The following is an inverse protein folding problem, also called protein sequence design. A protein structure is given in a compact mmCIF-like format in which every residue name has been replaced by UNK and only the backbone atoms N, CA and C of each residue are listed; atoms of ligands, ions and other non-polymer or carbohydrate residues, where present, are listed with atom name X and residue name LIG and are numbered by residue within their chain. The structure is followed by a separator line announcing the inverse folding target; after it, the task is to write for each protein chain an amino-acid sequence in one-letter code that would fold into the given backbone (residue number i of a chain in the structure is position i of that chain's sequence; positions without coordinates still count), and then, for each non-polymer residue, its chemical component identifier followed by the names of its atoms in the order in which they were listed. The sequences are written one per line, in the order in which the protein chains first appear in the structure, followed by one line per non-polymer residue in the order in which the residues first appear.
data_IF_481735172585
#
_entry.id   IF_481735172585
#
_cell.length_a   1.000
_cell.length_b   1.000
_cell.length_c   1.000
_cell.angle_alpha   90.00
_cell.angle_beta   90.00
_cell.angle_gamma   90.00
#
_symmetry.space_group_name_H-M   'P 1'
#
loop_
_entity.id
_entity.type
_entity.pdbx_description
1 polymer ?
#
# COMPACT_ATOMS: atom_id res chain seq x y z
N UNK A 1 -37.04 18.03 -17.68
CA UNK A 1 -35.70 17.56 -16.85
C UNK A 1 -35.73 16.17 -16.91
N UNK A 2 -35.14 15.29 -16.08
CA UNK A 2 -34.84 13.93 -16.03
C UNK A 2 -33.77 13.19 -17.17
N UNK A 3 -32.31 13.48 -17.16
CA UNK A 3 -31.22 12.48 -18.29
C UNK A 3 -30.26 13.11 -16.77
N UNK A 4 -30.22 13.00 -15.76
CA UNK A 4 -29.08 14.05 -14.69
C UNK A 4 -28.75 12.70 -13.54
N UNK A 5 -29.65 11.75 -13.27
CA UNK A 5 -29.93 10.42 -12.42
C UNK A 5 -28.99 9.35 -12.48
N UNK A 6 -28.29 9.41 -13.52
CA UNK A 6 -27.27 8.63 -14.42
C UNK A 6 -25.97 8.53 -13.69
N UNK A 7 -25.22 10.02 -13.76
CA UNK A 7 -23.87 10.39 -13.45
C UNK A 7 -23.72 9.92 -11.53
N UNK A 8 -24.60 10.20 -11.10
CA UNK A 8 -24.25 10.11 -9.38
C UNK A 8 -24.38 8.93 -9.09
N UNK A 9 -24.78 7.72 -9.41
CA UNK A 9 -24.68 6.47 -9.13
C UNK A 9 -23.05 6.08 -9.22
N UNK A 10 -22.18 6.46 -10.29
CA UNK A 10 -21.30 5.88 -10.54
C UNK A 10 -19.96 6.37 -9.69
N UNK A 11 -20.12 7.82 -8.66
CA UNK A 11 -19.48 8.32 -7.73
C UNK A 11 -19.29 7.97 -6.57
N UNK A 12 -20.88 7.18 -6.90
CA UNK A 12 -20.54 6.59 -4.75
C UNK A 12 -19.99 4.82 -4.97
N UNK A 13 -19.17 4.70 -6.44
CA UNK A 13 -18.65 2.98 -6.37
C UNK A 13 -17.01 3.42 -5.75
N UNK A 14 -16.48 4.70 -5.99
CA UNK A 14 -15.41 5.14 -6.07
C UNK A 14 -14.69 5.11 -4.22
N UNK A 15 -15.17 3.81 -4.07
CA UNK A 15 -14.60 3.28 -2.22
C UNK A 15 -13.62 2.05 -2.52
N UNK A 16 -13.33 1.48 -3.21
CA UNK A 16 -12.46 0.23 -3.61
C UNK A 16 -11.20 0.90 -3.20
N UNK A 17 -10.58 1.24 -1.64
CA UNK A 17 -8.97 1.23 -1.64
C UNK A 17 -9.22 -0.13 -1.69
N UNK A 18 -7.88 -0.42 -2.63
CA UNK A 18 -7.11 -1.64 -3.13
C UNK A 18 -6.36 -2.32 -1.70
N UNK A 19 -7.59 -3.10 -1.48
CA UNK A 19 -6.62 -3.75 -0.04
C UNK A 19 -5.76 -5.18 -0.30
N UNK A 20 -4.37 -4.85 -0.14
CA UNK A 20 -3.72 -4.14 0.40
C UNK A 20 -3.18 -2.77 -0.82
N UNK A 21 -3.18 -1.42 0.41
CA UNK A 21 -2.65 -0.41 -0.71
C UNK A 21 -1.14 -0.45 -0.44
N UNK A 22 -0.91 -0.22 -1.88
CA UNK A 22 0.88 -0.40 -1.78
C UNK A 22 1.02 0.90 -2.52
N UNK A 23 2.27 1.37 -1.83
CA UNK A 23 2.76 2.21 -2.66
C UNK A 23 4.59 2.09 -2.62
N UNK A 24 5.21 2.75 -3.75
CA UNK A 24 6.59 3.04 -3.92
C UNK A 24 6.76 4.25 -4.85
N UNK A 25 7.84 4.76 -3.96
CA UNK A 25 8.35 6.06 -4.45
C UNK A 25 10.05 6.43 -4.54
N UNK A 26 10.36 6.69 -5.87
CA UNK A 26 12.16 6.44 -5.68
C UNK A 26 12.83 7.62 -5.02
N UNK A 27 13.57 7.06 -4.42
CA UNK A 27 13.88 7.96 -3.24
C UNK A 27 15.79 8.43 -3.43
N UNK A 28 16.08 7.15 -4.40
CA UNK A 28 17.15 7.80 -4.76
C UNK A 28 17.67 6.69 -6.14
N UNK A 29 19.18 6.52 -6.69
CA UNK A 29 19.17 6.26 -8.26
C UNK A 29 18.80 4.53 -8.16
N UNK A 30 18.97 3.66 -6.72
CA UNK A 30 18.99 2.42 -6.63
C UNK A 30 17.90 2.10 -5.81
N UNK A 31 17.43 3.45 -5.06
CA UNK A 31 17.20 3.24 -3.72
C UNK A 31 15.22 3.86 -3.56
N UNK A 32 14.30 2.85 -3.11
CA UNK A 32 13.06 2.90 -3.15
C UNK A 32 12.34 3.11 -1.53
N UNK A 33 11.66 4.00 -1.07
CA UNK A 33 10.33 3.91 -0.11
C UNK A 33 9.55 3.74 -0.82
N UNK A 34 9.00 2.05 0.56
CA UNK A 34 8.09 1.54 0.18
C UNK A 34 6.96 1.39 0.88
N UNK A 35 5.48 1.91 0.90
CA UNK A 35 4.55 1.75 1.87
C UNK A 35 3.56 0.64 1.65
N UNK A 36 2.90 0.10 3.46
CA UNK A 36 2.19 -0.76 2.75
C UNK A 36 0.60 -0.13 3.35
N UNK A 37 -0.29 -0.35 3.34
CA UNK A 37 -1.51 0.02 4.39
C UNK A 37 -2.57 -1.12 4.34
N UNK A 38 -3.57 -1.91 5.19
CA UNK A 38 -4.29 -2.42 5.04
C UNK A 38 -5.13 -1.93 5.95
N UNK A 39 -6.47 -2.94 5.45
CA UNK A 39 -7.43 -2.49 6.42
C UNK A 39 -8.00 -3.75 7.20
N UNK A 40 -7.03 -5.24 6.98
CA UNK A 40 -7.41 -6.20 8.03
C UNK A 40 -5.84 -6.71 8.33
N UNK A 41 -5.13 -6.19 9.29
CA UNK A 41 -4.11 -6.46 9.42
C UNK A 41 -3.87 -7.81 10.50
N UNK A 42 -3.26 -9.37 10.29
CA UNK A 42 -3.37 -10.15 11.34
C UNK A 42 -2.24 -9.95 12.36
N UNK A 43 -1.17 -9.67 11.85
CA UNK A 43 0.04 -9.55 12.36
C UNK A 43 1.16 -8.70 11.57
N UNK A 44 2.39 -7.79 12.02
CA UNK A 44 3.49 -6.84 11.56
C UNK A 44 3.64 -8.04 10.30
N UNK A 45 4.21 -9.40 10.22
CA UNK A 45 5.29 -10.01 9.45
C UNK A 45 4.00 -9.91 8.06
N UNK A 46 3.18 -10.24 8.26
CA UNK A 46 2.07 -9.97 6.98
C UNK A 46 2.39 -8.45 6.05
N UNK A 47 2.69 -7.59 7.16
CA UNK A 47 2.50 -6.24 6.38
C UNK A 47 4.22 -6.29 5.74
N UNK A 48 5.46 -6.95 6.41
CA UNK A 48 6.43 -6.76 5.74
C UNK A 48 6.49 -8.06 4.82
N UNK A 49 5.90 -8.96 4.84
CA UNK A 49 5.60 -9.22 3.52
C UNK A 49 5.02 -9.44 2.46
N UNK A 50 4.23 -8.29 2.49
CA UNK A 50 4.02 -7.43 1.20
C UNK A 50 4.84 -6.26 0.67
N UNK A 51 5.48 -5.61 1.80
CA UNK A 51 6.71 -4.54 1.49
C UNK A 51 7.69 -5.36 0.97
N UNK A 52 7.91 -6.77 1.38
CA UNK A 52 9.17 -7.84 0.29
C UNK A 52 8.64 -8.02 -1.29
N UNK A 53 6.99 -8.43 -1.23
CA UNK A 53 6.84 -8.59 -2.33
C UNK A 53 6.39 -7.51 -3.67
N UNK A 54 6.42 -5.99 -3.03
CA UNK A 54 6.51 -5.14 -3.42
C UNK A 54 7.84 -4.15 -4.07
N UNK A 55 9.00 -5.07 -3.13
CA UNK A 55 10.61 -4.60 -3.72
C UNK A 55 10.67 -5.12 -4.69
N UNK A 56 10.28 -6.78 -4.60
CA UNK A 56 10.81 -7.74 -5.75
C UNK A 56 10.25 -7.42 -7.33
N UNK A 57 8.75 -6.58 -6.67
CA UNK A 57 7.90 -6.05 -8.30
C UNK A 57 8.88 -5.00 -8.66
N UNK A 58 9.28 -4.41 -7.98
CA UNK A 58 10.50 -2.80 -8.28
C UNK A 58 11.84 -2.86 -8.42
N UNK A 59 12.44 -3.81 -7.96
CA UNK A 59 13.92 -4.09 -8.20
C UNK A 59 14.09 -5.66 -9.01
N UNK A 60 13.93 -5.48 -10.63
CA UNK A 60 13.91 -6.59 -11.51
C UNK A 60 15.27 -7.43 -10.92
N UNK A 61 15.85 -6.47 -10.80
CA UNK A 61 17.69 -7.77 -10.52
C UNK A 61 18.02 -7.95 -9.08
N UNK A 62 16.43 -8.02 -8.41
CA UNK A 62 16.68 -8.39 -6.88
C UNK A 62 16.72 -7.26 -6.04
N UNK A 63 15.92 -7.26 -5.19
CA UNK A 63 15.78 -6.26 -4.08
C UNK A 63 17.16 -6.50 -2.52
N UNK A 64 17.47 -5.92 -2.58
CA UNK A 64 17.99 -5.74 -0.86
C UNK A 64 17.15 -6.35 0.08
N UNK A 65 17.83 -6.38 1.19
CA UNK A 65 17.29 -5.82 2.54
C UNK A 65 16.13 -4.96 2.72
N UNK A 66 15.17 -4.82 3.40
CA UNK A 66 13.99 -3.81 4.08
C UNK A 66 14.82 -3.08 5.41
N UNK A 67 15.18 -1.90 5.25
CA UNK A 67 15.82 -1.16 6.03
C UNK A 67 14.72 0.18 6.44
N UNK A 68 15.23 0.80 7.38
CA UNK A 68 14.22 1.30 7.88
C UNK A 68 12.68 1.30 8.26
N UNK A 69 12.51 0.38 8.71
CA UNK A 69 10.92 -0.22 8.53
C UNK A 69 10.16 0.84 10.16
N UNK A 70 9.40 1.22 9.57
CA UNK A 70 8.43 2.43 10.46
C UNK A 70 7.18 1.93 10.37
N UNK A 71 6.50 1.75 11.20
CA UNK A 71 4.69 1.77 11.23
C UNK A 71 4.24 3.34 11.30
N UNK A 72 3.34 3.50 10.37
CA UNK A 72 2.69 4.82 10.03
C UNK A 72 1.47 4.41 10.86
N UNK A 73 0.60 5.50 10.83
CA UNK A 73 -0.87 5.51 11.43
C UNK A 73 -1.63 5.07 9.95
N UNK A 74 -2.69 4.04 9.58
CA UNK A 74 -3.22 3.95 8.26
C UNK A 74 -4.37 4.55 8.35
N UNK A 75 -4.26 5.29 6.78
CA UNK A 75 -5.17 6.04 6.17
C UNK A 75 -6.18 4.92 5.59
N UNK A 76 -6.37 3.74 5.79
CA UNK A 76 -7.31 2.87 5.05
C UNK A 76 -8.36 3.32 6.00
N UNK A 77 -9.68 2.95 6.07
CA UNK A 77 -10.84 3.25 6.69
C UNK A 77 -12.07 2.40 5.72
N UNK A 78 -12.82 1.90 6.36
CA UNK A 78 -14.80 1.82 5.93
C UNK A 78 -15.48 3.17 7.27
N UNK A 79 -16.21 3.58 6.24
CA UNK A 79 -17.39 4.53 6.98
C UNK A 79 -18.13 3.53 8.21
N UNK A 80 -18.24 2.60 7.43
CA UNK A 80 -19.07 0.93 7.98
C UNK A 80 -18.29 0.23 9.04
N UNK A 81 -17.27 1.03 9.41
CA UNK A 81 -16.36 -0.06 10.31
C UNK A 81 -16.02 -1.51 10.07
N UNK A 82 -15.79 -1.59 8.81
CA UNK A 82 -15.02 -2.85 8.26
C UNK A 82 -13.41 -2.97 8.60
N UNK A 83 -13.00 -2.03 8.59
CA UNK A 83 -11.61 -2.32 8.92
C UNK A 83 -11.04 -2.49 10.87
N UNK A 84 -11.69 -3.39 11.07
CA UNK A 84 -11.21 -3.54 12.42
C UNK A 84 -10.01 -3.83 12.94
N UNK A 85 -8.49 -4.28 12.24
CA UNK A 85 -7.48 -4.04 12.23
C UNK A 85 -6.73 -3.65 11.74
N UNK A 86 -6.28 -1.81 11.52
CA UNK A 86 -5.58 -1.42 10.21
C UNK A 86 -4.26 -1.16 10.72
N UNK A 87 -3.21 -1.44 10.13
CA UNK A 87 -2.15 -1.00 10.42
C UNK A 87 -1.53 -0.79 8.92
N UNK A 88 -0.29 0.59 8.77
CA UNK A 88 0.42 0.94 7.78
C UNK A 88 1.96 0.68 7.87
N UNK A 89 2.90 0.18 7.43
CA UNK A 89 4.34 0.21 7.19
C UNK A 89 5.43 0.56 6.01
N UNK A 90 5.77 1.32 6.17
CA UNK A 90 7.27 1.77 5.77
C UNK A 90 8.09 1.08 6.01
N UNK A 91 8.96 0.81 4.40
CA UNK A 91 10.17 0.58 4.34
C UNK A 91 10.65 1.19 3.52
N UNK A 92 12.23 0.90 3.29
CA UNK A 92 13.07 1.76 2.15
C UNK A 92 13.96 0.43 1.84
N UNK A 93 13.96 0.41 0.74
CA UNK A 93 14.92 -0.92 0.06
C UNK A 93 15.69 0.04 -0.84
N UNK A 94 16.96 -1.18 -1.12
CA UNK A 94 18.02 -0.61 -1.93
C UNK A 94 18.19 -1.86 -3.03
N UNK A 95 17.67 -1.95 -4.45
CA UNK A 95 17.69 -2.52 -5.67
C UNK A 95 19.36 -3.44 -5.78
N UNK A 96 19.38 -4.41 -5.63
CA UNK A 96 20.58 -4.68 -6.78
C UNK A 96 20.78 -4.30 -8.23
N UNK A 97 22.13 -3.57 -8.20
CA UNK A 97 22.97 -3.79 -9.85
C UNK A 97 22.67 -4.91 -10.45
N UNK A 98 22.58 -4.92 -11.37
CA UNK A 98 23.16 -5.98 -12.44
C UNK A 98 24.58 -5.91 -12.51
#
# INVERSE_FOLDING_TARGET
MRTAAGVLLVLLLAGCQSDPALHASRIGPTQYRLQVDRCHVIDRAQLEGDLRVLAARKCPAGAGALENIQSLPSRQGSLFGECLRRAALQAEVRCLTP
#
